data_IF_748764732661
#
_entry.id   IF_748764732661
#
_cell.length_a   1.000
_cell.length_b   1.000
_cell.length_c   1.000
_cell.angle_alpha   90.00
_cell.angle_beta   90.00
_cell.angle_gamma   90.00
#
_symmetry.space_group_name_H-M   'P 1'
#
loop_
_entity.id
_entity.type
_entity.pdbx_description
1 polymer ?
#
# COMPACT_ATOMS: atom_id res chain seq x y z
N UNK A 1 4.10 -8.16 11.61
CA UNK A 1 3.65 -7.68 10.35
C UNK A 1 3.57 -6.07 10.05
N UNK A 2 3.69 -5.14 10.82
CA UNK A 2 3.92 -3.56 10.24
C UNK A 2 5.39 -3.26 9.54
N UNK A 3 6.01 -4.15 10.27
CA UNK A 3 7.86 -4.08 9.96
C UNK A 3 7.87 -4.49 8.63
N UNK A 4 7.33 -5.40 7.89
CA UNK A 4 7.06 -6.23 6.64
C UNK A 4 6.76 -5.34 5.92
N UNK A 5 5.24 -4.27 5.98
CA UNK A 5 4.23 -3.56 5.35
C UNK A 5 4.99 -2.26 5.26
N UNK A 6 6.02 -1.76 6.15
CA UNK A 6 6.80 -0.71 5.77
C UNK A 6 7.99 -0.54 4.90
N UNK A 7 8.34 -1.70 5.11
CA UNK A 7 9.68 -2.58 4.19
C UNK A 7 9.22 -2.74 2.64
N UNK A 8 8.11 -3.40 2.50
CA UNK A 8 7.52 -3.52 1.35
C UNK A 8 6.86 -2.18 1.06
N UNK A 9 5.92 -1.77 1.46
CA UNK A 9 5.85 0.19 1.33
C UNK A 9 7.51 0.83 0.68
N UNK A 10 8.20 1.03 1.40
CA UNK A 10 9.12 2.47 1.25
C UNK A 10 10.39 1.53 0.35
N UNK A 11 10.69 0.01 0.19
CA UNK A 11 11.99 -0.65 -0.20
C UNK A 11 11.44 -2.29 -0.51
N UNK A 12 10.40 -2.10 -1.38
CA UNK A 12 10.28 -3.80 -1.81
C UNK A 12 10.97 -4.09 -1.98
N UNK A 13 12.41 -3.71 -3.44
CA UNK A 13 13.57 -4.12 -4.00
C UNK A 13 14.13 -5.18 -2.91
N UNK A 14 13.68 -4.60 -1.46
CA UNK A 14 14.63 -4.95 -0.37
C UNK A 14 14.14 -6.17 0.71
N UNK A 15 13.10 -6.66 0.06
CA UNK A 15 11.93 -7.63 0.53
C UNK A 15 13.12 -9.24 0.16
N UNK A 16 12.89 -9.84 1.47
CA UNK A 16 13.44 -11.32 1.64
C UNK A 16 12.95 -12.16 1.83
N UNK A 17 13.22 -13.65 2.16
CA UNK A 17 12.58 -14.71 2.51
C UNK A 17 12.45 -14.41 4.02
N UNK A 18 13.23 -13.93 4.71
CA UNK A 18 13.48 -13.80 6.15
C UNK A 18 12.08 -12.78 6.61
N UNK A 19 11.91 -12.07 5.62
CA UNK A 19 10.64 -11.09 6.09
C UNK A 19 9.18 -11.82 5.77
N UNK A 20 9.10 -12.91 5.36
CA UNK A 20 8.10 -13.95 4.81
C UNK A 20 7.81 -14.22 6.42
N UNK A 21 9.70 -15.27 6.67
CA UNK A 21 8.77 -16.34 7.60
C UNK A 21 8.99 -16.01 8.91
N UNK A 22 9.30 -14.50 8.96
CA UNK A 22 9.35 -13.70 10.14
C UNK A 22 7.59 -13.82 10.24
N UNK A 23 6.43 -13.43 9.47
CA UNK A 23 5.38 -13.34 9.62
C UNK A 23 4.47 -15.08 9.70
N UNK A 24 5.44 -16.05 9.31
CA UNK A 24 4.71 -17.13 9.78
C UNK A 24 5.37 -17.56 11.28
N UNK A 25 6.36 -17.27 11.34
CA UNK A 25 6.73 -17.56 12.95
C UNK A 25 5.98 -17.09 13.51
N UNK A 26 5.13 -15.62 13.41
CA UNK A 26 4.31 -14.48 14.16
C UNK A 26 3.01 -15.23 14.10
N UNK A 27 2.77 -16.36 12.93
CA UNK A 27 1.21 -17.32 13.51
C UNK A 27 0.50 -16.51 12.27
N UNK A 28 0.74 -16.08 11.33
CA UNK A 28 0.21 -15.60 10.02
C UNK A 28 0.41 -17.25 9.25
N UNK A 29 -0.87 -17.42 8.23
CA UNK A 29 -0.94 -18.00 7.19
C UNK A 29 -0.14 -17.33 5.75
N UNK A 30 -0.04 -18.21 4.86
CA UNK A 30 0.44 -17.99 3.79
C UNK A 30 -0.38 -17.02 2.85
N UNK A 31 -1.74 -17.73 3.46
CA UNK A 31 -3.03 -16.85 2.41
C UNK A 31 -2.76 -15.59 3.35
N UNK A 32 -3.16 -15.11 4.90
CA UNK A 32 -2.84 -14.20 5.54
C UNK A 32 -1.78 -13.33 5.07
N UNK A 33 -0.82 -13.94 4.85
CA UNK A 33 0.51 -13.05 4.37
C UNK A 33 0.22 -12.39 2.77
N UNK A 34 -0.26 -13.41 1.70
CA UNK A 34 -0.40 -12.81 0.51
C UNK A 34 -1.31 -11.56 0.52
N UNK A 35 -2.43 -12.04 1.47
CA UNK A 35 -3.74 -10.69 1.75
C UNK A 35 -2.56 -9.19 2.35
N UNK A 36 -1.98 -9.49 2.92
CA UNK A 36 -0.95 -8.12 3.62
C UNK A 36 -0.45 -7.75 2.68
N UNK A 37 0.45 -8.60 1.22
CA UNK A 37 1.70 -7.93 0.47
C UNK A 37 0.42 -7.33 -0.64
N UNK A 38 -1.03 -8.09 -0.81
CA UNK A 38 -1.85 -7.54 -1.67
C UNK A 38 -2.33 -6.04 -1.32
N UNK A 39 -2.75 -6.04 -0.67
CA UNK A 39 -3.14 -4.86 0.28
C UNK A 39 -2.33 -3.34 -0.06
N UNK A 40 -1.44 -3.59 0.17
CA UNK A 40 0.32 -3.07 0.09
C UNK A 40 0.05 -2.83 -1.38
N UNK A 41 0.63 -3.69 -1.78
CA UNK A 41 0.62 -3.44 -3.59
C UNK A 41 -0.50 -2.47 -4.00
N UNK A 42 -1.61 -2.67 -3.73
CA UNK A 42 -2.94 -2.01 -3.81
C UNK A 42 -2.69 -0.49 -4.03
N UNK A 43 -2.39 -0.15 -2.61
CA UNK A 43 -2.02 1.31 -1.69
C UNK A 43 -1.09 1.94 -2.17
N UNK A 44 0.08 1.11 -2.64
CA UNK A 44 0.99 1.48 -2.91
C UNK A 44 0.95 2.11 -4.49
N UNK A 45 0.20 1.19 -5.39
CA UNK A 45 -0.20 1.79 -6.79
C UNK A 45 -0.97 2.90 -6.93
N UNK A 46 -2.10 2.99 -5.71
CA UNK A 46 -3.02 4.01 -5.60
C UNK A 46 -2.00 5.45 -5.30
N UNK A 47 -1.29 5.69 -4.31
CA UNK A 47 -0.69 6.36 -3.87
C UNK A 47 0.47 7.38 -5.31
N UNK A 48 1.07 6.21 -5.73
CA UNK A 48 1.84 6.39 -6.68
C UNK A 48 1.49 7.17 -8.55
N UNK A 49 -0.10 7.03 -8.42
CA UNK A 49 -1.12 7.51 -9.50
C UNK A 49 -1.11 8.90 -8.88
N UNK A 50 -1.59 9.20 -7.59
CA UNK A 50 -1.92 10.78 -7.20
C UNK A 50 -0.63 11.13 -7.09
N UNK A 51 0.49 10.50 -6.77
CA UNK A 51 1.37 11.58 -6.33
C UNK A 51 2.28 11.84 -7.90
N UNK A 52 1.99 11.14 -9.04
CA UNK A 52 2.43 11.00 -10.30
C UNK A 52 1.59 12.16 -11.49
N UNK A 53 0.24 12.61 -10.63
CA UNK A 53 -0.65 13.25 -10.98
C UNK A 53 -0.42 14.67 -10.24
N UNK A 54 0.71 14.91 -9.30
CA UNK A 54 0.95 16.26 -9.02
C UNK A 54 0.13 16.17 -7.37
N UNK A 55 -0.21 15.14 -6.82
CA UNK A 55 -1.16 15.45 -5.50
C UNK A 55 -3.03 16.19 -6.15
N UNK A 56 -2.86 16.16 -7.42
CA UNK A 56 -4.56 16.63 -8.09
C UNK A 56 -4.95 15.45 -8.31
N UNK A 57 -6.22 15.21 -7.83
CA UNK A 57 -7.01 14.24 -8.31
C UNK A 57 -8.31 15.37 -8.66
N UNK A 58 -8.21 15.00 -9.74
CA UNK A 58 -9.92 15.66 -10.55
C UNK A 58 -11.01 14.54 -11.14
N UNK A 59 -12.18 15.28 -11.91
CA UNK A 59 -12.82 14.60 -12.30
C UNK A 59 -13.58 12.94 -11.87
N UNK A 60 -13.25 12.09 -12.92
CA UNK A 60 -13.66 10.58 -12.57
C UNK A 60 -12.59 9.79 -11.58
N UNK A 61 -11.79 9.76 -11.45
CA UNK A 61 -10.98 9.52 -10.18
C UNK A 61 -11.08 10.01 -9.09
N UNK A 62 -11.08 11.30 -9.07
CA UNK A 62 -11.54 11.57 -7.48
C UNK A 62 -12.84 11.07 -6.86
N UNK A 63 -14.07 11.34 -7.59
CA UNK A 63 -15.32 10.37 -7.50
C UNK A 63 -14.84 8.66 -7.32
N UNK A 64 -14.09 8.15 -7.81
CA UNK A 64 -13.79 6.67 -7.73
C UNK A 64 -13.17 6.91 -6.37
N UNK A 65 -11.85 7.19 -6.24
CA UNK A 65 -11.05 7.34 -4.57
C UNK A 65 -12.22 7.23 -3.69
N UNK A 66 -13.57 8.59 -3.40
CA UNK A 66 -14.58 8.57 -2.48
C UNK A 66 -14.97 7.47 -2.57
N UNK A 67 -15.30 7.17 -4.10
CA UNK A 67 -16.25 5.65 -3.78
C UNK A 67 -15.54 4.46 -2.96
N UNK A 68 -14.56 4.27 -3.41
CA UNK A 68 -13.78 2.73 -2.75
C UNK A 68 -13.04 3.48 -1.29
N UNK A 69 -13.47 4.90 -0.51
CA UNK A 69 -13.24 5.09 1.03
C UNK A 69 -11.31 4.51 1.11
N UNK A 70 -11.12 5.40 -0.19
CA UNK A 70 -9.76 5.49 -0.33
C UNK A 70 -9.11 6.53 0.54
N UNK A 71 -7.86 6.54 1.32
CA UNK A 71 -6.86 8.07 1.61
C UNK A 71 -6.99 8.43 1.16
N UNK A 72 -7.60 9.54 0.72
CA UNK A 72 -7.13 10.76 -0.11
C UNK A 72 -7.01 11.83 0.75
N UNK A 73 -5.18 11.88 1.06
CA UNK A 73 -4.46 12.58 1.54
C UNK A 73 -4.63 13.91 -0.09
N UNK A 74 -6.21 14.06 -0.18
CA UNK A 74 -6.15 15.56 -1.16
C UNK A 74 -5.41 16.95 -0.45
N UNK A 75 -4.48 17.24 -1.17
CA UNK A 75 -3.49 18.25 -0.81
C UNK A 75 -3.77 19.02 -0.11
N UNK A 76 -3.45 18.87 1.21
CA UNK A 76 -2.76 19.99 2.08
C UNK A 76 -1.49 19.73 2.58
N UNK A 77 -1.08 19.94 1.16
CA UNK A 77 0.36 20.86 0.83
C UNK A 77 0.47 22.16 0.79
N UNK A 78 0.09 22.77 2.00
CA UNK A 78 1.21 24.23 1.47
C UNK A 78 2.28 24.06 1.20
#
# INVERSE_FOLDING_TARGET
MLRYVEKLTLRPGTVEREDVDALRVAGFSDAGIGDIAAHVALFSFMNRIVDGLGGQLEGDMAERARRFSLPLHAGTYE
#
